data_IF_218372386122
#
_entry.id   IF_218372386122
#
_cell.length_a   1.000
_cell.length_b   1.000
_cell.length_c   1.000
_cell.angle_alpha   90.00
_cell.angle_beta   90.00
_cell.angle_gamma   90.00
#
_symmetry.space_group_name_H-M   'P 1'
#
loop_
_entity.id
_entity.type
_entity.pdbx_description
1 polymer ?
#
# COMPACT_ATOMS: atom_id res chain seq x y z
N UNK A 1 -2.29 7.65 -16.56
CA UNK A 1 -2.94 7.16 -15.40
C UNK A 1 -2.42 5.61 -15.25
N UNK A 2 -1.86 5.24 -15.96
CA UNK A 2 -1.23 3.80 -15.92
C UNK A 2 -0.02 3.91 -14.78
N UNK A 3 0.82 4.96 -15.50
CA UNK A 3 2.10 5.29 -15.03
C UNK A 3 2.09 5.25 -13.84
N UNK A 4 1.10 6.19 -13.22
CA UNK A 4 0.46 6.79 -11.61
C UNK A 4 0.02 5.80 -10.79
N UNK A 5 -0.80 4.76 -11.53
CA UNK A 5 -1.26 3.75 -10.87
C UNK A 5 -0.42 2.35 -10.49
N UNK A 6 0.64 2.01 -11.84
CA UNK A 6 2.07 1.35 -11.29
C UNK A 6 2.61 2.13 -10.19
N UNK A 7 3.08 3.29 -10.45
CA UNK A 7 3.55 3.73 -8.97
C UNK A 7 3.38 3.28 -7.64
N UNK A 8 1.71 4.08 -7.85
CA UNK A 8 1.32 3.36 -6.25
C UNK A 8 0.81 2.16 -6.28
N UNK A 9 0.48 1.29 -6.58
CA UNK A 9 0.94 0.28 -6.33
C UNK A 9 2.62 -0.33 -6.15
N UNK A 10 3.39 -0.15 -6.68
CA UNK A 10 4.75 -0.12 -6.45
C UNK A 10 5.37 0.30 -4.56
N UNK A 11 4.81 1.93 -4.77
CA UNK A 11 4.51 2.36 -3.26
C UNK A 11 4.30 1.34 -2.00
N UNK A 12 2.62 0.80 -2.92
CA UNK A 12 1.99 -0.02 -1.39
C UNK A 12 2.71 -1.27 -1.52
N UNK A 13 3.78 -2.14 -2.24
CA UNK A 13 3.93 -3.22 -1.67
C UNK A 13 5.69 -3.14 -1.26
N UNK A 14 6.18 -1.56 -1.21
CA UNK A 14 6.94 -1.77 -0.46
C UNK A 14 6.61 -1.05 1.00
N UNK A 15 5.70 -0.71 0.98
CA UNK A 15 5.06 -0.56 2.16
C UNK A 15 4.98 -1.55 3.27
N UNK A 16 4.29 -2.45 2.44
CA UNK A 16 3.71 -3.72 3.10
C UNK A 16 4.81 -5.01 3.51
N UNK A 17 5.81 -4.86 2.67
CA UNK A 17 7.09 -5.69 2.85
C UNK A 17 7.69 -4.63 3.90
N UNK A 18 8.30 -3.42 3.73
CA UNK A 18 8.50 -3.01 5.09
C UNK A 18 8.09 -3.22 6.63
N UNK A 19 6.62 -3.48 6.21
CA UNK A 19 6.08 -3.18 7.93
C UNK A 19 5.90 -5.01 8.12
N UNK A 20 5.74 -5.90 7.19
CA UNK A 20 5.80 -7.44 7.02
C UNK A 20 6.72 -8.04 8.02
N UNK A 21 8.21 -7.73 7.30
CA UNK A 21 9.61 -8.39 7.75
C UNK A 21 9.90 -8.34 9.21
N UNK A 22 9.55 -7.02 9.79
CA UNK A 22 9.57 -6.35 11.23
C UNK A 22 8.51 -7.44 12.15
N UNK A 23 7.03 -7.69 11.71
CA UNK A 23 6.17 -8.74 11.89
C UNK A 23 6.78 -9.86 11.98
N UNK A 24 7.36 -10.83 11.00
CA UNK A 24 7.66 -11.64 11.07
C UNK A 24 8.80 -11.93 11.97
N UNK A 25 9.66 -11.05 12.12
CA UNK A 25 10.66 -11.70 12.93
C UNK A 25 10.26 -11.59 14.44
N UNK A 26 9.14 -10.32 15.17
CA UNK A 26 8.70 -10.27 16.35
C UNK A 26 7.55 -11.79 16.98
N UNK A 27 7.10 -11.70 15.67
CA UNK A 27 5.79 -12.43 15.92
C UNK A 27 5.84 -13.90 15.30
N UNK A 28 6.68 -14.32 14.34
CA UNK A 28 7.10 -15.51 14.12
C UNK A 28 8.68 -16.29 14.28
N UNK A 29 9.54 -15.28 14.98
CA UNK A 29 10.68 -16.04 15.74
C UNK A 29 12.10 -15.63 14.36
N UNK A 30 11.31 -15.06 13.13
CA UNK A 30 12.40 -15.10 11.94
C UNK A 30 14.04 -14.18 12.59
N UNK A 31 14.87 -14.33 11.46
CA UNK A 31 16.01 -13.66 11.74
C UNK A 31 15.61 -12.09 11.39
N UNK A 32 16.88 -11.31 12.87
CA UNK A 32 16.93 -9.76 12.73
C UNK A 32 17.73 -9.24 11.38
N UNK A 33 18.06 -9.96 10.78
CA UNK A 33 18.60 -9.43 9.40
C UNK A 33 17.74 -9.18 8.53
N UNK A 34 16.19 -9.51 8.91
CA UNK A 34 15.39 -8.84 8.16
C UNK A 34 14.79 -7.59 8.45
N UNK A 35 15.01 -6.95 9.28
CA UNK A 35 14.96 -5.54 9.56
C UNK A 35 16.09 -4.64 8.43
N UNK A 36 16.82 -5.24 7.95
CA UNK A 36 18.07 -4.47 7.00
C UNK A 36 17.12 -4.41 5.35
N UNK A 37 16.76 -5.40 5.01
CA UNK A 37 15.52 -5.81 3.74
C UNK A 37 14.40 -4.70 3.98
N UNK A 38 13.74 -4.88 5.10
CA UNK A 38 12.54 -3.79 6.11
C UNK A 38 12.66 -2.22 6.00
N UNK A 39 13.73 -1.98 6.11
CA UNK A 39 14.69 -0.53 6.31
C UNK A 39 14.61 0.05 4.80
N UNK A 40 15.42 -0.61 3.85
CA UNK A 40 15.48 -0.58 2.73
C UNK A 40 14.42 -0.34 2.14
N UNK A 41 13.31 -1.04 2.04
CA UNK A 41 11.53 -1.20 1.59
C UNK A 41 11.07 0.15 1.86
N UNK A 42 10.97 0.60 3.58
CA UNK A 42 10.13 1.90 3.88
C UNK A 42 11.21 2.80 3.11
N UNK A 43 12.57 3.10 2.97
CA UNK A 43 13.48 4.21 2.25
C UNK A 43 12.75 3.95 1.09
N UNK A 44 12.52 3.20 0.19
CA UNK A 44 12.35 3.06 -1.15
C UNK A 44 10.60 3.64 -1.28
N UNK A 45 9.98 3.49 -0.03
CA UNK A 45 8.25 3.65 0.22
C UNK A 45 7.68 5.11 0.02
N UNK A 46 8.67 5.50 0.98
CA UNK A 46 9.22 7.35 1.06
C UNK A 46 9.67 8.03 0.21
N UNK A 47 10.77 7.18 -0.82
CA UNK A 47 10.84 8.00 -2.37
C UNK A 47 10.26 7.86 -2.91
N UNK A 48 9.02 6.97 -3.09
CA UNK A 48 8.43 7.13 -4.33
C UNK A 48 7.06 7.51 -4.16
N UNK A 49 6.84 8.09 -3.30
CA UNK A 49 5.49 9.00 -2.45
C UNK A 49 5.86 10.37 -3.35
N UNK A 50 7.48 10.41 -3.27
CA UNK A 50 7.70 11.80 -3.38
C UNK A 50 7.65 12.29 -5.16
N UNK A 51 7.97 11.33 -5.81
CA UNK A 51 7.39 11.21 -7.22
C UNK A 51 6.08 11.30 -7.94
N UNK A 52 4.73 11.71 -7.04
CA UNK A 52 3.69 11.36 -7.61
C UNK A 52 3.37 13.03 -7.50
N UNK A 53 2.29 13.55 -8.59
CA UNK A 53 2.58 14.83 -9.13
C UNK A 53 1.42 16.03 -8.26
N UNK A 54 1.41 15.12 -6.73
CA UNK A 54 0.35 16.12 -6.28
C UNK A 54 0.98 16.97 -4.92
N UNK A 55 -0.32 17.78 -4.65
CA UNK A 55 0.21 18.32 -2.72
C UNK A 55 -0.02 16.65 -2.26
N UNK A 56 0.85 16.78 -1.14
CA UNK A 56 1.45 15.07 -0.63
C UNK A 56 -0.16 14.74 0.53
N UNK A 57 -0.65 15.76 1.07
CA UNK A 57 -2.05 14.88 1.64
C UNK A 57 -3.48 14.44 0.79
N UNK A 58 -2.76 14.59 -0.52
CA UNK A 58 -3.99 14.06 -1.75
C UNK A 58 -3.35 12.90 -2.11
N UNK A 59 -1.74 12.79 -2.51
CA UNK A 59 -1.41 11.65 -2.45
C UNK A 59 -1.42 10.42 -1.50
N UNK A 60 -1.46 10.96 0.15
CA UNK A 60 -1.66 9.75 0.65
C UNK A 60 -3.08 9.62 1.11
N UNK A 61 -4.31 10.24 0.67
CA UNK A 61 -5.41 9.87 0.22
C UNK A 61 -5.51 9.05 -0.51
N UNK A 62 -5.38 9.79 -2.02
CA UNK A 62 -5.13 8.64 -2.84
C UNK A 62 -4.49 7.08 -2.84
N UNK A 63 -3.64 6.82 -2.76
CA UNK A 63 -2.97 5.99 -2.03
C UNK A 63 -3.52 5.03 -1.17
N UNK A 64 -4.14 5.51 -0.14
CA UNK A 64 -4.61 4.11 0.91
C UNK A 64 -5.51 3.70 0.42
N UNK A 65 -6.04 4.13 -0.93
CA UNK A 65 -7.47 2.96 -1.67
C UNK A 65 -6.61 1.97 -2.09
N UNK A 66 -5.40 1.85 -2.92
CA UNK A 66 -4.53 1.55 -3.27
C UNK A 66 -4.03 0.52 -2.28
N UNK A 67 -3.71 0.92 -1.12
CA UNK A 67 -2.86 0.35 -0.09
C UNK A 67 -4.36 -0.75 0.13
N UNK A 68 -5.30 -0.74 0.20
CA UNK A 68 -6.08 -1.45 0.85
C UNK A 68 -6.37 -2.98 -0.10
N UNK A 69 -6.52 -2.51 -1.25
CA UNK A 69 -6.85 -3.58 -2.30
C UNK A 69 -5.47 -4.42 -2.25
N UNK A 70 -3.84 -3.34 -2.03
CA UNK A 70 -3.08 -4.74 -2.29
C UNK A 70 -2.62 -5.22 -0.75
N UNK A 71 -3.27 -4.46 -0.04
CA UNK A 71 -3.00 -6.01 1.52
C UNK A 71 -3.71 -6.59 1.14
N UNK A 72 -5.17 -6.82 0.62
CA UNK A 72 -6.07 -7.82 1.08
C UNK A 72 -5.43 -8.79 -0.20
N UNK A 73 -4.59 -8.50 -1.53
CA UNK A 73 -4.07 -9.41 -1.88
C UNK A 73 -2.74 -10.12 -1.40
N UNK A 74 -1.76 -9.08 -0.53
CA UNK A 74 -0.95 -9.68 0.02
C UNK A 74 -1.76 -10.87 1.29
N UNK A 75 -2.66 -10.77 1.60
CA UNK A 75 -3.35 -11.40 2.70
C UNK A 75 -3.67 -13.06 2.26
N UNK A 76 -4.13 -12.63 0.80
CA UNK A 76 -4.57 -14.02 0.16
C UNK A 76 -3.55 -14.76 -0.49
N UNK A 77 -2.38 -13.76 -0.74
CA UNK A 77 -1.20 -14.82 -1.63
C UNK A 77 0.12 -14.96 -0.82
N UNK A 78 0.11 -14.39 0.43
CA UNK A 78 1.44 -14.29 0.87
C UNK A 78 0.74 -15.14 2.50
N UNK A 79 -0.09 -14.57 3.09
CA UNK A 79 -0.75 -15.21 4.00
C UNK A 79 -1.52 -16.32 4.17
N UNK A 80 -1.81 -16.32 2.62
CA UNK A 80 -2.54 -17.49 2.68
C UNK A 80 -4.60 -17.50 2.81
N UNK A 81 -4.71 -16.42 3.71
CA UNK A 81 -6.23 -16.35 4.36
C UNK A 81 -7.29 -16.07 2.97
N UNK A 82 -8.70 -16.80 2.95
CA UNK A 82 -9.39 -15.95 2.07
C UNK A 82 -10.28 -15.50 2.67
N UNK A 83 -10.61 -14.44 1.78
CA UNK A 83 -10.97 -13.05 1.17
C UNK A 83 -12.25 -13.34 1.66
N UNK A 84 -13.11 -12.78 2.59
CA UNK A 84 -14.50 -12.35 2.73
C UNK A 84 -15.51 -11.51 1.87
N UNK A 85 -16.32 -11.61 2.01
CA UNK A 85 -17.23 -10.97 1.36
C UNK A 85 -16.65 -9.11 1.62
N UNK A 86 -16.53 -9.42 3.21
CA UNK A 86 -16.91 -7.57 3.93
C UNK A 86 -15.57 -7.59 3.43
N UNK A 87 -14.49 -8.00 3.20
CA UNK A 87 -13.11 -7.74 2.99
C UNK A 87 -13.42 -7.24 1.29
N UNK A 88 -13.92 -7.70 0.53
CA UNK A 88 -14.27 -7.22 -0.83
C UNK A 88 -15.13 -6.06 -0.75
N UNK A 89 -16.07 -6.20 0.21
CA UNK A 89 -16.84 -4.75 0.12
C UNK A 89 -16.27 -3.89 0.66
N UNK A 90 -15.32 -3.60 1.80
CA UNK A 90 -14.42 -2.97 2.26
C UNK A 90 -13.56 -1.91 1.54
N UNK A 91 -13.11 -2.99 0.13
CA UNK A 91 -11.78 -2.68 -0.66
C UNK A 91 -12.92 -2.09 -1.71
N UNK A 92 -13.90 -2.19 -1.75
CA UNK A 92 -14.46 -1.36 -3.66
C UNK A 92 -15.11 -0.26 -2.89
N UNK A 93 -15.82 -0.06 -1.38
CA UNK A 93 -15.64 0.79 -0.77
C UNK A 93 -14.44 2.18 -0.67
N UNK A 94 -13.56 1.77 -0.16
CA UNK A 94 -12.82 2.37 -0.18
C UNK A 94 -11.66 2.69 -1.82
N UNK A 95 -11.84 1.97 -2.85
CA UNK A 95 -11.20 2.26 -3.94
C UNK A 95 -12.24 2.99 -4.60
N UNK A 96 -13.95 3.37 -4.20
CA UNK A 96 -14.62 4.56 -4.64
C UNK A 96 -14.27 5.46 -3.28
N UNK A 97 -13.90 5.83 -2.82
CA UNK A 97 -13.56 7.11 -1.97
C UNK A 97 -12.06 7.85 -2.88
N UNK A 98 -11.47 6.82 -2.63
CA UNK A 98 -9.96 7.39 -3.51
C UNK A 98 -10.28 8.06 -4.81
N UNK A 99 -11.07 7.10 -5.70
CA UNK A 99 -11.45 7.66 -7.16
C UNK A 99 -12.40 8.72 -6.85
N UNK A 100 -13.34 9.01 -6.10
CA UNK A 100 -13.74 10.46 -5.88
C UNK A 100 -13.08 11.56 -5.43
N UNK A 101 -11.52 11.57 -4.87
CA UNK A 101 -10.25 12.36 -4.22
C UNK A 101 -9.46 12.58 -5.58
N UNK A 102 -9.41 11.71 -6.68
CA UNK A 102 -8.84 11.57 -7.55
C UNK A 102 -9.03 12.65 -8.49
N UNK A 103 -10.62 12.44 -8.90
CA UNK A 103 -11.47 13.11 -9.93
C UNK A 103 -11.76 14.44 -9.42
N UNK A 104 -11.11 14.98 -7.74
CA UNK A 104 -11.46 16.07 -7.23
C UNK A 104 -10.48 16.92 -7.94
N UNK A 105 -9.08 16.36 -8.01
CA UNK A 105 -7.89 16.93 -8.70
C UNK A 105 -7.69 18.08 -9.74
N UNK A 106 -7.09 19.27 -9.68
CA UNK A 106 -7.38 20.43 -10.05
C UNK A 106 -8.63 20.93 -9.99
N UNK A 107 -9.56 20.60 -9.70
CA UNK A 107 -11.20 21.09 -9.30
C UNK A 107 -10.92 22.24 -8.53
N UNK A 108 -9.69 23.08 -7.86
CA UNK A 108 -9.66 23.25 -6.90
C UNK A 108 -8.67 24.42 -7.36
#
# INVERSE_FOLDING_TARGET
MFKTTLLFFATALCEIIGCFLPWLWLKKGASVLLLVPAGVALALFVWLLTLHPAASGRVYAAYGGVYVCTALLWLRVVDGEKLSLYDWAGAAVALCGMLIIVAGWGRA
#
